data_IF_131150960392
#
_entry.id   IF_131150960392
#
_cell.length_a   1.000
_cell.length_b   1.000
_cell.length_c   1.000
_cell.angle_alpha   90.00
_cell.angle_beta   90.00
_cell.angle_gamma   90.00
#
_symmetry.space_group_name_H-M   'P 1'
#
loop_
_entity.id
_entity.type
_entity.pdbx_description
1 polymer ?
#
# COMPACT_ATOMS: atom_id res chain seq x y z
N UNK A 1 -4.97 -55.86 -36.07
CA UNK A 1 -5.49 -55.65 -37.13
C UNK A 1 -6.45 -54.62 -37.18
N UNK A 2 -7.04 -54.26 -35.85
CA UNK A 2 -8.00 -53.02 -35.96
C UNK A 2 -6.97 -51.68 -36.11
N UNK A 3 -6.21 -51.62 -35.89
CA UNK A 3 -5.33 -50.24 -35.55
C UNK A 3 -4.54 -50.11 -37.00
N UNK A 4 -4.55 -50.31 -38.22
CA UNK A 4 -3.62 -50.43 -39.32
C UNK A 4 -5.38 -49.65 -40.38
N UNK A 5 -6.50 -50.30 -39.89
CA UNK A 5 -7.49 -49.75 -40.63
C UNK A 5 -8.13 -47.97 -39.70
N UNK A 6 -7.51 -48.37 -38.97
CA UNK A 6 -7.73 -46.67 -37.91
C UNK A 6 -6.92 -45.84 -38.42
N UNK A 7 -5.31 -46.09 -38.62
CA UNK A 7 -4.43 -45.12 -39.67
C UNK A 7 -4.90 -44.94 -41.19
N UNK A 8 -5.30 -45.76 -41.69
CA UNK A 8 -5.38 -45.92 -43.09
C UNK A 8 -6.80 -45.00 -43.33
N UNK A 9 -7.82 -44.77 -42.19
CA UNK A 9 -8.89 -44.02 -42.19
C UNK A 9 -8.77 -42.29 -41.84
N UNK A 10 -8.01 -42.59 -41.15
CA UNK A 10 -6.72 -41.69 -40.73
C UNK A 10 -5.83 -40.65 -41.46
N UNK A 11 -4.99 -41.51 -42.61
CA UNK A 11 -4.65 -40.79 -43.24
C UNK A 11 -5.17 -40.35 -44.83
N UNK A 12 -6.81 -41.39 -45.14
CA UNK A 12 -7.94 -41.12 -46.31
C UNK A 12 -8.24 -39.75 -45.91
N UNK A 13 -8.84 -39.74 -44.70
CA UNK A 13 -9.08 -38.30 -44.46
C UNK A 13 -7.99 -37.03 -44.45
N UNK A 14 -6.87 -37.23 -43.96
CA UNK A 14 -5.73 -35.98 -43.93
C UNK A 14 -5.54 -36.01 -45.75
N UNK A 15 -5.54 -37.19 -46.19
CA UNK A 15 -5.43 -36.62 -47.45
C UNK A 15 -6.36 -36.32 -48.42
N UNK A 16 -7.84 -36.14 -48.27
CA UNK A 16 -8.89 -35.61 -48.62
C UNK A 16 -9.01 -33.86 -48.52
N UNK A 17 -8.25 -33.77 -46.92
CA UNK A 17 -8.25 -32.21 -46.54
C UNK A 17 -6.83 -31.47 -46.91
N UNK A 18 -6.06 -32.44 -47.66
CA UNK A 18 -4.98 -31.83 -48.33
C UNK A 18 -5.44 -31.30 -49.42
N UNK A 19 -6.13 -32.19 -50.41
CA UNK A 19 -6.70 -32.07 -51.67
C UNK A 19 -7.17 -31.20 -51.44
N UNK A 20 -8.69 -30.80 -50.79
CA UNK A 20 -9.46 -29.44 -50.41
C UNK A 20 -8.10 -28.26 -50.27
N UNK A 21 -7.55 -28.23 -49.72
CA UNK A 21 -6.48 -27.29 -49.41
C UNK A 21 -6.02 -26.70 -50.49
N UNK A 22 -5.39 -27.59 -51.54
CA UNK A 22 -4.82 -27.44 -52.94
C UNK A 22 -5.67 -26.93 -53.61
N UNK A 23 -6.91 -27.39 -53.72
CA UNK A 23 -8.41 -26.55 -54.74
C UNK A 23 -8.03 -25.91 -54.28
N UNK A 24 -8.45 -25.65 -53.21
CA UNK A 24 -8.62 -23.83 -52.60
C UNK A 24 -7.17 -22.99 -52.72
N UNK A 25 -6.34 -23.15 -53.15
CA UNK A 25 -5.05 -23.02 -53.59
C UNK A 25 -5.05 -22.40 -54.54
N UNK A 26 -5.77 -23.71 -55.29
CA UNK A 26 -5.62 -23.35 -56.90
C UNK A 26 -6.92 -22.46 -57.56
N UNK A 27 -7.93 -22.74 -56.58
CA UNK A 27 -8.57 -21.65 -56.55
C UNK A 27 -8.45 -19.81 -56.41
N UNK A 28 -7.43 -20.09 -55.87
CA UNK A 28 -6.50 -18.24 -55.06
C UNK A 28 -5.91 -18.16 -56.16
N UNK A 29 -5.12 -18.82 -56.88
CA UNK A 29 -3.94 -18.74 -57.75
C UNK A 29 -4.72 -18.84 -59.29
N UNK A 30 -5.89 -18.96 -59.32
CA UNK A 30 -6.96 -18.77 -60.52
C UNK A 30 -7.53 -18.07 -60.85
N UNK A 31 -7.93 -16.74 -59.87
CA UNK A 31 -8.66 -16.02 -59.36
C UNK A 31 -7.77 -15.00 -60.77
N UNK A 32 -8.44 -14.45 -61.83
CA UNK A 32 -7.59 -13.62 -62.51
C UNK A 32 -7.38 -12.63 -61.66
N UNK A 33 -5.96 -12.25 -61.65
CA UNK A 33 -5.03 -11.08 -61.16
C UNK A 33 -6.21 -9.69 -61.49
N UNK A 34 -7.04 -8.94 -60.87
CA UNK A 34 -7.43 -8.02 -60.70
C UNK A 34 -6.87 -7.40 -62.27
N UNK A 35 -7.43 -7.42 -63.41
CA UNK A 35 -6.89 -6.62 -64.24
C UNK A 35 -7.14 -5.17 -64.06
N UNK A 36 -5.49 -4.59 -63.72
CA UNK A 36 -4.98 -3.56 -62.92
C UNK A 36 -6.33 -1.87 -63.27
N UNK A 37 -6.61 -1.92 -62.19
CA UNK A 37 -7.10 -0.86 -61.70
C UNK A 37 -6.25 -0.15 -61.51
N UNK A 38 -6.28 1.37 -62.00
CA UNK A 38 -5.63 2.23 -61.56
C UNK A 38 -5.58 2.01 -60.11
N UNK A 39 -4.18 2.83 -59.29
CA UNK A 39 -4.01 2.58 -57.63
C UNK A 39 -5.66 3.27 -56.92
N UNK A 40 -6.14 1.96 -56.81
CA UNK A 40 -7.46 2.16 -56.75
C UNK A 40 -7.63 3.35 -55.00
N UNK A 41 -8.74 4.49 -55.31
CA UNK A 41 -8.88 5.42 -54.47
C UNK A 41 -9.59 4.93 -53.52
N UNK A 42 -9.94 3.51 -53.29
CA UNK A 42 -10.43 2.99 -51.95
C UNK A 42 -9.36 2.59 -51.37
N UNK A 43 -8.02 2.05 -51.81
CA UNK A 43 -7.02 1.63 -50.89
C UNK A 43 -6.43 2.41 -50.54
N UNK A 44 -6.41 3.30 -51.03
CA UNK A 44 -5.30 4.91 -50.54
C UNK A 44 -5.98 5.59 -49.26
N UNK A 45 -7.54 5.43 -49.43
CA UNK A 45 -8.80 6.20 -48.77
C UNK A 45 -8.51 5.45 -47.41
N UNK A 46 -8.54 3.71 -47.05
CA UNK A 46 -8.18 3.01 -46.35
C UNK A 46 -6.69 2.79 -45.18
N UNK A 47 -5.74 3.10 -46.16
CA UNK A 47 -4.35 3.26 -45.46
C UNK A 47 -4.53 4.85 -44.82
N UNK A 48 -5.34 6.08 -45.30
CA UNK A 48 -5.62 7.05 -44.37
C UNK A 48 -6.32 7.21 -43.54
N UNK A 49 -7.31 5.82 -43.70
CA UNK A 49 -8.15 5.97 -42.53
C UNK A 49 -7.31 4.92 -41.42
N UNK A 50 -6.93 4.02 -41.52
CA UNK A 50 -6.11 3.48 -40.82
C UNK A 50 -5.13 4.10 -40.21
N UNK A 51 -4.01 5.24 -40.87
CA UNK A 51 -3.26 5.81 -39.94
C UNK A 51 -3.90 7.10 -39.25
N UNK A 52 -5.38 7.58 -39.48
CA UNK A 52 -5.82 8.64 -38.45
C UNK A 52 -6.23 7.50 -36.85
N UNK A 53 -6.59 6.25 -37.02
CA UNK A 53 -6.73 5.86 -36.37
C UNK A 53 -5.58 5.14 -35.57
N UNK A 54 -4.00 5.26 -36.07
CA UNK A 54 -3.48 4.81 -35.59
C UNK A 54 -2.35 5.97 -34.81
N UNK A 55 -2.79 6.72 -35.68
CA UNK A 55 -2.87 8.52 -34.74
C UNK A 55 -3.30 8.40 -33.35
N UNK A 56 -4.62 8.81 -33.26
CA UNK A 56 -5.49 8.41 -32.25
C UNK A 56 -5.18 7.64 -31.30
N UNK A 57 -5.07 6.44 -31.91
CA UNK A 57 -4.43 5.09 -30.38
C UNK A 57 -3.70 5.78 -29.43
N UNK A 58 -2.31 6.43 -30.83
CA UNK A 58 -1.44 6.87 -30.21
C UNK A 58 -1.07 7.96 -29.10
N UNK A 59 -2.20 8.78 -29.50
CA UNK A 59 -2.43 10.15 -28.61
C UNK A 59 -3.15 9.41 -27.47
N UNK A 60 -4.40 8.56 -27.44
CA UNK A 60 -4.76 8.08 -26.39
C UNK A 60 -4.01 7.34 -25.68
N UNK A 61 -2.71 6.52 -25.77
CA UNK A 61 -1.86 5.67 -25.11
C UNK A 61 -1.05 6.81 -24.83
N UNK A 62 -0.56 8.07 -24.88
CA UNK A 62 0.50 8.96 -24.65
C UNK A 62 -0.30 9.61 -23.10
N UNK A 63 -1.54 9.74 -24.10
CA UNK A 63 -2.66 10.68 -22.65
C UNK A 63 -2.54 9.34 -21.09
N UNK A 64 -2.82 7.87 -21.41
CA UNK A 64 -2.89 6.75 -20.40
C UNK A 64 -1.67 7.22 -19.75
N UNK A 65 -0.48 6.76 -20.48
CA UNK A 65 0.96 6.55 -20.21
C UNK A 65 1.30 8.04 -18.95
N UNK A 66 0.93 9.29 -19.74
CA UNK A 66 0.68 10.45 -18.56
C UNK A 66 0.06 10.37 -17.50
N UNK A 67 -1.41 9.62 -16.98
CA UNK A 67 -2.48 9.47 -16.58
C UNK A 67 -1.80 8.58 -14.94
N UNK A 68 -1.32 7.49 -15.91
CA UNK A 68 -0.54 6.15 -15.47
C UNK A 68 0.79 6.89 -14.49
N UNK A 69 1.33 7.52 -15.28
CA UNK A 69 3.16 8.31 -14.69
C UNK A 69 2.39 9.30 -13.21
N UNK A 70 1.17 10.19 -13.31
CA UNK A 70 0.85 10.81 -12.40
C UNK A 70 0.28 10.32 -11.44
N UNK A 71 -0.40 9.09 -11.76
CA UNK A 71 -1.26 8.14 -10.45
C UNK A 71 0.33 7.70 -9.74
N UNK A 72 1.18 7.19 -10.28
CA UNK A 72 1.59 6.30 -9.87
C UNK A 72 2.69 7.49 -8.74
N UNK A 73 3.22 8.55 -9.42
CA UNK A 73 3.72 10.03 -8.22
C UNK A 73 3.14 10.08 -6.81
N UNK A 74 1.45 10.06 -7.35
CA UNK A 74 0.67 10.23 -6.39
C UNK A 74 0.85 9.22 -5.01
N UNK A 75 0.60 8.11 -6.00
CA UNK A 75 0.43 7.08 -4.95
C UNK A 75 2.16 6.79 -4.46
N UNK A 76 3.01 7.20 -4.72
CA UNK A 76 4.32 7.04 -3.71
C UNK A 76 4.34 8.09 -3.09
N UNK A 77 4.12 9.23 -3.26
CA UNK A 77 4.09 10.36 -2.47
C UNK A 77 3.27 10.18 -0.90
N UNK A 78 1.72 9.60 -1.19
CA UNK A 78 1.00 8.66 -0.14
C UNK A 78 1.83 7.87 0.53
N UNK A 79 2.61 6.44 -0.43
CA UNK A 79 3.12 5.73 0.39
C UNK A 79 4.46 6.73 1.81
N UNK A 80 4.93 7.13 0.76
CA UNK A 80 6.34 7.73 1.82
C UNK A 80 5.46 8.41 2.63
N UNK A 81 4.24 9.86 2.41
CA UNK A 81 3.93 10.16 3.97
C UNK A 81 2.96 9.02 4.94
N UNK A 82 2.78 8.38 4.27
CA UNK A 82 1.82 7.16 5.39
C UNK A 82 3.32 6.62 6.33
N UNK A 83 4.39 5.97 5.47
CA UNK A 83 5.58 5.50 5.91
C UNK A 83 5.98 6.58 7.49
N UNK A 84 5.98 7.98 7.06
CA UNK A 84 6.51 9.02 7.74
C UNK A 84 5.44 8.64 8.75
N UNK A 85 4.32 9.01 8.80
CA UNK A 85 3.18 8.77 9.96
C UNK A 85 3.20 7.45 10.56
N UNK A 86 3.99 6.04 10.16
CA UNK A 86 3.93 5.38 10.73
C UNK A 86 5.11 5.46 12.14
N UNK A 87 6.23 5.92 11.24
CA UNK A 87 7.57 6.06 11.91
C UNK A 87 7.10 6.93 13.16
N UNK A 88 6.85 8.14 13.10
CA UNK A 88 6.29 9.45 14.00
C UNK A 88 5.23 8.70 15.14
N UNK A 89 4.43 7.76 14.31
CA UNK A 89 3.30 7.08 15.53
C UNK A 89 4.41 5.97 16.61
N UNK A 90 5.12 5.33 15.84
CA UNK A 90 5.71 3.94 16.49
C UNK A 90 6.40 5.15 18.07
N UNK A 91 7.22 6.14 17.40
CA UNK A 91 7.96 6.90 18.26
C UNK A 91 7.26 7.08 19.18
N UNK A 92 6.22 7.94 19.16
CA UNK A 92 5.29 8.44 19.99
C UNK A 92 4.89 7.45 21.20
N UNK A 93 4.21 6.23 20.67
CA UNK A 93 3.96 4.83 21.24
C UNK A 93 5.32 4.32 22.48
N UNK A 94 6.63 4.12 21.72
CA UNK A 94 7.53 4.20 22.86
C UNK A 94 7.90 5.33 23.72
N UNK A 95 7.51 6.64 23.87
CA UNK A 95 8.23 7.48 24.34
C UNK A 95 6.77 7.29 25.62
N UNK A 96 5.41 7.16 25.16
CA UNK A 96 4.85 7.09 26.11
C UNK A 96 4.60 5.81 26.82
N UNK A 97 5.02 4.49 26.44
CA UNK A 97 5.03 3.15 27.28
C UNK A 97 6.20 3.56 28.36
N UNK A 98 7.56 4.16 27.66
CA UNK A 98 8.77 4.97 29.08
C UNK A 98 8.29 5.20 29.77
N UNK A 99 7.05 6.97 29.60
CA UNK A 99 6.69 7.61 31.09
C UNK A 99 5.92 6.75 31.63
N UNK A 100 4.61 5.74 31.29
CA UNK A 100 4.17 4.53 31.68
C UNK A 100 5.03 3.82 32.63
N UNK A 101 5.79 3.23 31.99
CA UNK A 101 6.63 2.45 32.98
C UNK A 101 7.76 3.06 34.22
N UNK A 102 7.90 4.43 34.04
CA UNK A 102 8.23 5.62 35.10
C UNK A 102 7.34 5.54 35.93
N UNK A 103 5.89 5.78 35.70
CA UNK A 103 5.31 5.85 36.50
C UNK A 103 4.62 5.13 37.40
N UNK A 104 4.22 3.72 36.59
CA UNK A 104 4.67 2.77 37.17
C UNK A 104 5.78 1.93 38.62
N UNK A 105 6.81 2.43 38.20
CA UNK A 105 7.44 2.66 38.60
C UNK A 105 8.05 3.15 39.98
N UNK A 106 7.43 4.76 39.80
CA UNK A 106 7.33 5.59 41.13
C UNK A 106 6.49 4.96 42.32
N UNK A 107 5.06 4.66 41.67
CA UNK A 107 4.35 4.18 42.37
C UNK A 107 4.25 2.83 42.93
N UNK A 108 5.36 1.83 42.57
CA UNK A 108 5.59 1.02 43.22
C UNK A 108 6.66 1.70 44.42
N UNK A 109 7.63 2.33 44.58
CA UNK A 109 8.53 3.00 44.98
C UNK A 109 7.47 3.72 46.48
N UNK A 110 6.41 4.39 45.86
CA UNK A 110 5.56 5.25 47.12
C UNK A 110 4.42 3.97 48.13
N UNK A 111 4.33 2.77 47.22
CA UNK A 111 3.77 1.76 47.86
C UNK A 111 4.24 1.51 49.08
N UNK A 112 5.78 1.21 48.64
CA UNK A 112 6.76 0.79 49.25
C UNK A 112 7.49 1.06 50.63
N UNK A 113 7.59 2.58 50.30
CA UNK A 113 7.42 3.82 51.85
C UNK A 113 6.65 3.67 52.14
N UNK A 114 5.49 4.09 51.72
CA UNK A 114 3.98 3.37 52.94
C UNK A 114 4.01 2.27 54.10
N UNK A 115 4.02 1.46 53.06
CA UNK A 115 4.71 0.05 53.73
C UNK A 115 5.30 0.15 54.98
N UNK A 116 6.21 0.81 54.85
CA UNK A 116 7.68 0.44 55.70
C UNK A 116 6.92 1.78 56.80
N UNK A 117 6.66 3.07 56.24
CA UNK A 117 6.05 4.02 57.54
C UNK A 117 4.99 3.37 58.45
N UNK A 118 4.44 2.57 57.55
CA UNK A 118 3.00 1.76 58.29
C UNK A 118 3.77 0.90 59.46
N UNK A 119 4.51 0.08 58.83
CA UNK A 119 5.11 -0.36 59.94
C UNK A 119 6.16 0.13 61.18
N UNK A 120 6.31 0.58 60.70
CA UNK A 120 7.66 1.73 61.86
C UNK A 120 6.64 2.38 62.96
N UNK A 121 5.69 2.97 62.51
CA UNK A 121 4.33 3.70 63.44
C UNK A 121 3.93 2.18 64.27
N UNK A 122 3.41 1.03 63.57
CA UNK A 122 3.18 -0.28 64.59
C UNK A 122 3.96 -0.39 65.73
N UNK A 123 5.12 -0.32 65.23
CA UNK A 123 6.89 -0.68 66.34
C UNK A 123 6.84 0.64 67.18
N UNK A 124 5.63 1.65 66.60
CA UNK A 124 6.50 2.59 68.01
C UNK A 124 7.42 3.23 67.53
N UNK A 125 7.93 2.95 66.59
CA UNK A 125 9.12 3.81 66.18
C UNK A 125 9.12 4.62 64.99
N UNK A 126 9.04 6.29 65.76
CA UNK A 126 9.13 7.15 64.63
C UNK A 126 10.50 7.47 63.94
N UNK A 127 10.55 6.75 63.01
CA UNK A 127 11.80 7.11 62.53
C UNK A 127 11.67 8.25 61.19
N UNK A 128 12.18 9.90 61.46
CA UNK A 128 12.73 10.38 60.84
C UNK A 128 12.98 10.33 59.10
N UNK A 129 13.59 9.68 58.87
CA UNK A 129 14.25 9.36 57.84
C UNK A 129 13.22 8.35 56.54
N UNK A 130 12.67 7.87 56.99
CA UNK A 130 11.01 6.97 56.87
C UNK A 130 10.09 8.28 56.00
N UNK A 131 9.80 9.39 56.73
CA UNK A 131 9.26 10.33 56.29
C UNK A 131 9.75 10.81 55.41
N UNK A 132 10.96 11.34 55.68
CA UNK A 132 11.45 11.94 53.92
C UNK A 132 11.63 10.99 53.20
N UNK A 133 11.83 10.12 53.35
CA UNK A 133 11.89 8.92 52.05
C UNK A 133 10.32 9.19 51.53
N UNK A 134 9.06 8.54 52.02
CA UNK A 134 8.26 8.72 51.25
C UNK A 134 7.21 9.90 50.76
N UNK A 135 8.21 11.30 51.37
CA UNK A 135 8.18 13.07 50.86
C UNK A 135 8.52 12.48 49.39
N UNK A 136 9.62 12.23 49.36
CA UNK A 136 10.54 11.66 48.08
C UNK A 136 9.53 11.11 47.07
N UNK A 137 9.33 9.90 47.74
CA UNK A 137 8.38 9.33 46.96
C UNK A 137 7.31 9.32 46.17
N UNK A 138 6.43 10.36 46.80
CA UNK A 138 5.49 11.37 46.59
C UNK A 138 5.60 12.25 45.72
N UNK A 139 6.73 13.08 45.56
CA UNK A 139 7.33 13.62 44.58
C UNK A 139 7.46 13.63 43.36
N UNK A 140 8.06 11.86 43.05
CA UNK A 140 8.95 11.53 42.29
C UNK A 140 7.48 10.97 41.56
N UNK A 141 6.35 10.20 42.48
CA UNK A 141 4.85 9.93 41.73
C UNK A 141 4.78 11.09 41.16
N UNK A 142 4.12 12.02 41.58
CA UNK A 142 3.37 13.25 41.27
C UNK A 142 4.01 13.50 40.55
N UNK A 143 5.54 13.73 39.84
CA UNK A 143 6.57 14.53 38.50
C UNK A 143 6.26 13.13 37.47
N UNK A 144 6.46 11.80 38.02
CA UNK A 144 6.39 11.19 36.88
C UNK A 144 4.71 11.32 36.40
N UNK A 145 3.59 11.25 37.42
CA UNK A 145 2.17 11.02 36.60
C UNK A 145 2.22 12.52 35.59
N UNK A 146 2.49 13.62 35.73
CA UNK A 146 2.88 14.86 35.41
C UNK A 146 3.32 14.81 33.81
N UNK A 147 4.43 13.86 33.85
CA UNK A 147 5.43 13.77 32.38
C UNK A 147 4.50 12.73 31.59
N UNK A 148 3.36 11.62 32.24
CA UNK A 148 2.52 10.99 31.41
C UNK A 148 1.55 12.32 30.90
N UNK A 149 1.15 12.32 31.89
CA UNK A 149 -0.10 13.72 31.16
C UNK A 149 0.23 14.59 29.71
N UNK A 150 1.66 14.83 30.08
CA UNK A 150 2.25 15.53 29.12
C UNK A 150 2.55 15.01 27.88
N UNK A 151 2.89 13.67 28.16
CA UNK A 151 3.43 12.80 26.98
C UNK A 151 1.81 12.82 26.47
N UNK A 152 0.95 12.45 27.22
CA UNK A 152 -0.18 12.08 26.38
C UNK A 152 -0.97 13.07 25.63
N UNK A 153 -0.85 14.45 25.72
CA UNK A 153 -1.33 15.66 25.34
C UNK A 153 -0.84 15.58 24.06
N UNK A 154 1.04 15.83 23.92
CA UNK A 154 1.51 15.92 22.75
C UNK A 154 1.35 14.95 21.83
N UNK A 155 0.69 13.44 22.51
CA UNK A 155 0.51 12.62 21.09
C UNK A 155 -1.11 13.23 20.70
N UNK A 156 -1.83 13.30 21.34
CA UNK A 156 -3.02 13.92 21.01
C UNK A 156 -3.27 15.44 19.90
N UNK A 157 -1.96 15.89 20.24
CA UNK A 157 -1.95 17.16 19.72
C UNK A 157 -1.23 16.57 18.40
N UNK A 158 -0.34 15.99 18.26
CA UNK A 158 0.42 15.20 17.16
C UNK A 158 -0.77 14.62 16.39
N UNK A 159 -1.55 13.82 16.66
CA UNK A 159 -2.53 13.25 15.94
C UNK A 159 -3.83 13.80 15.59
N UNK A 160 -3.97 15.26 16.46
CA UNK A 160 -4.93 16.09 15.85
C UNK A 160 -4.46 17.25 14.90
N UNK A 161 -3.05 17.75 14.69
CA UNK A 161 -2.66 18.75 13.68
C UNK A 161 -3.12 18.05 12.06
N UNK A 162 -2.47 16.43 11.69
CA UNK A 162 -3.05 16.48 10.70
C UNK A 162 -4.16 16.52 10.03
N UNK A 163 -5.24 16.24 11.01
CA UNK A 163 -6.40 15.90 10.77
C UNK A 163 -7.17 17.46 10.80
N UNK A 164 -6.76 18.63 11.04
CA UNK A 164 -6.78 19.85 10.62
C UNK A 164 -6.09 20.20 9.55
N UNK A 165 -5.00 19.94 9.45
CA UNK A 165 -4.45 20.16 7.74
C UNK A 165 -5.12 19.85 6.71
N UNK A 166 -5.43 18.77 6.21
CA UNK A 166 -6.09 17.79 5.71
C UNK A 166 -7.68 18.40 5.23
N UNK A 167 -8.32 19.39 6.76
CA UNK A 167 -9.52 19.89 6.27
C UNK A 167 -9.50 21.17 5.67
N UNK A 168 -8.02 21.81 5.64
CA UNK A 168 -8.33 23.03 5.04
C UNK A 168 -7.81 22.66 3.82
N UNK A 169 -6.99 21.98 3.12
CA UNK A 169 -6.77 21.47 2.19
C UNK A 169 -8.26 21.09 1.34
N UNK A 170 -8.84 20.75 1.79
CA UNK A 170 -9.85 19.76 1.13
C UNK A 170 -11.17 20.80 0.76
N UNK A 171 -11.15 21.97 1.32
CA UNK A 171 -12.29 23.20 1.38
C UNK A 171 -11.40 24.60 0.17
#
# INVERSE_FOLDING_TARGET
MNDIAELERRIAFAMERIAKGIENLDKAAGAPAPAGDAPDATGADEIEALRAQLAEEKLANAQLEERVRALRQKQEAQATRADAELVTLRETMEHLDAELARLRKANAQLQDSNAALRAANQAGVGEPHLINKSMMAELESMRAARQVDLAEVQAIKGALVPLLQDKEEAN
#
